data_IF_719770500521
#
_entry.id   IF_719770500521
#
_cell.length_a   1.000
_cell.length_b   1.000
_cell.length_c   1.000
_cell.angle_alpha   90.00
_cell.angle_beta   90.00
_cell.angle_gamma   90.00
#
_symmetry.space_group_name_H-M   'P 1'
#
loop_
_entity.id
_entity.type
_entity.pdbx_description
1 polymer ?
#
# COMPACT_ATOMS: atom_id res chain seq x y z
N UNK A 1 -12.10 1.48 -16.29
CA UNK A 1 -10.37 1.60 -15.31
C UNK A 1 -10.25 2.94 -14.65
N UNK A 2 -10.50 4.02 -15.26
CA UNK A 2 -10.50 5.25 -14.13
C UNK A 2 -11.45 5.24 -12.82
N UNK A 3 -12.60 5.21 -12.90
CA UNK A 3 -13.59 5.10 -12.22
C UNK A 3 -13.39 4.22 -11.03
N UNK A 4 -12.54 2.97 -10.91
CA UNK A 4 -11.96 1.96 -9.72
C UNK A 4 -10.73 2.93 -9.03
N UNK A 5 -9.72 3.29 -9.79
CA UNK A 5 -8.87 4.14 -9.51
C UNK A 5 -9.43 5.47 -8.66
N UNK A 6 -10.16 6.09 -9.00
CA UNK A 6 -10.65 7.43 -8.16
C UNK A 6 -11.49 6.84 -7.02
N UNK A 7 -12.18 5.63 -7.04
CA UNK A 7 -12.47 4.89 -5.83
C UNK A 7 -11.71 4.70 -5.15
N UNK A 8 -10.40 3.96 -5.29
CA UNK A 8 -9.06 3.38 -4.42
C UNK A 8 -8.32 4.56 -3.91
N UNK A 9 -8.39 5.71 -4.63
CA UNK A 9 -7.80 6.78 -4.35
C UNK A 9 -8.20 7.79 -3.32
N UNK A 10 -10.03 7.67 -3.12
CA UNK A 10 -10.42 8.36 -2.32
C UNK A 10 -10.59 7.52 -1.18
N UNK A 11 -11.36 6.59 -0.97
CA UNK A 11 -11.22 5.05 0.17
C UNK A 11 -10.00 5.55 0.78
N UNK A 12 -10.10 6.26 2.12
CA UNK A 12 -9.18 6.30 3.08
C UNK A 12 -10.23 5.47 3.77
N UNK A 13 -9.40 3.84 3.98
CA UNK A 13 -10.08 2.21 4.47
C UNK A 13 -10.08 2.43 5.85
N UNK A 14 -10.68 2.48 6.11
CA UNK A 14 -10.52 2.28 7.92
C UNK A 14 -10.35 0.49 8.21
N UNK A 15 -8.75 0.72 8.50
CA UNK A 15 -8.21 0.01 8.77
C UNK A 15 -8.40 -1.32 9.68
N UNK A 16 -9.18 -2.24 9.59
CA UNK A 16 -9.36 -3.30 10.23
C UNK A 16 -8.54 -4.22 11.17
N UNK A 17 -7.21 -4.76 10.28
CA UNK A 17 -6.04 -5.31 10.72
C UNK A 17 -5.07 -4.23 10.70
N UNK A 18 -4.58 -3.56 11.92
CA UNK A 18 -2.74 -2.86 11.90
C UNK A 18 -1.88 -3.39 11.30
N UNK A 19 -0.88 -2.97 10.46
CA UNK A 19 -0.07 -3.62 9.97
C UNK A 19 0.53 -4.71 10.57
N UNK A 20 0.52 -5.70 10.63
CA UNK A 20 0.26 -6.99 11.47
C UNK A 20 1.02 -8.10 10.29
N UNK A 21 2.12 -8.22 10.66
CA UNK A 21 2.46 -9.85 9.26
C UNK A 21 1.91 -10.80 9.41
N UNK A 22 1.69 -11.74 8.27
CA UNK A 22 1.03 -13.17 8.59
C UNK A 22 1.08 -13.49 10.04
N UNK A 23 2.28 -13.79 10.38
CA UNK A 23 3.00 -14.52 11.36
C UNK A 23 2.52 -14.55 12.66
N UNK A 24 1.91 -12.84 12.89
CA UNK A 24 1.04 -12.33 14.52
C UNK A 24 0.31 -12.42 14.30
N UNK A 25 -0.91 -12.55 13.48
CA UNK A 25 -2.10 -13.30 13.03
C UNK A 25 -2.06 -14.74 13.63
N UNK A 26 -1.12 -15.51 13.13
CA UNK A 26 -0.64 -16.64 13.75
C UNK A 26 -0.56 -16.70 15.15
N UNK A 27 0.07 -15.98 15.48
CA UNK A 27 0.32 -15.92 17.41
C UNK A 27 -0.96 -15.42 17.98
N UNK A 28 -1.55 -14.69 17.11
CA UNK A 28 -2.69 -13.77 17.92
C UNK A 28 -4.02 -15.32 18.11
N UNK A 29 -3.93 -16.12 16.93
CA UNK A 29 -5.22 -16.94 16.67
C UNK A 29 -4.83 -18.34 18.02
N UNK A 30 -3.40 -18.66 17.76
CA UNK A 30 -3.27 -19.43 18.64
C UNK A 30 -3.44 -20.73 18.39
N UNK A 31 -3.66 -20.91 16.64
CA UNK A 31 -3.53 -22.51 16.21
C UNK A 31 -2.75 -22.40 14.99
N UNK A 32 -2.65 -23.56 14.67
CA UNK A 32 -1.75 -23.70 13.00
C UNK A 32 -2.48 -23.77 12.16
N UNK A 33 -2.33 -23.36 11.17
CA UNK A 33 -3.20 -22.71 10.10
C UNK A 33 -3.10 -23.92 8.67
N UNK A 34 -4.75 -24.90 9.04
CA UNK A 34 -4.82 -25.89 8.50
C UNK A 34 -4.99 -25.40 7.10
N UNK A 35 -5.41 -24.04 6.08
CA UNK A 35 -5.32 -23.75 5.37
C UNK A 35 -3.80 -23.47 4.21
N UNK A 36 -2.97 -24.35 4.58
CA UNK A 36 -1.42 -23.98 3.89
C UNK A 36 -1.69 -23.51 2.61
N UNK A 37 -2.49 -23.57 2.15
CA UNK A 37 -2.59 -22.59 0.49
C UNK A 37 -2.81 -20.83 0.82
N UNK A 38 -4.16 -20.58 1.79
CA UNK A 38 -4.75 -19.35 2.32
C UNK A 38 -3.04 -18.64 2.77
N UNK A 39 -2.16 -19.10 3.85
CA UNK A 39 -1.51 -19.22 4.41
C UNK A 39 -0.10 -18.70 3.46
N UNK A 40 0.19 -19.30 2.75
CA UNK A 40 1.50 -19.00 1.68
C UNK A 40 0.64 -18.00 0.34
N UNK A 41 -0.40 -18.03 0.45
CA UNK A 41 -0.99 -16.58 -0.54
C UNK A 41 -0.57 -15.39 0.74
N UNK A 42 -1.17 -15.48 1.38
CA UNK A 42 -0.60 -13.97 2.65
C UNK A 42 0.79 -14.05 2.94
N UNK A 43 1.59 -15.21 3.11
CA UNK A 43 2.93 -14.27 3.33
C UNK A 43 3.54 -14.26 2.07
N UNK A 44 3.07 -14.71 0.65
CA UNK A 44 3.48 -14.38 -0.30
C UNK A 44 2.97 -12.62 -1.16
N UNK A 45 1.63 -12.46 -0.74
CA UNK A 45 1.28 -10.77 -0.57
C UNK A 45 2.10 -9.81 0.20
N UNK A 46 2.34 -10.35 1.42
CA UNK A 46 3.13 -9.99 2.02
C UNK A 46 4.80 -9.19 1.57
N UNK A 47 5.50 -10.27 0.93
CA UNK A 47 6.88 -10.26 0.38
C UNK A 47 6.57 -9.60 -0.48
N UNK A 48 5.41 -9.46 -1.35
CA UNK A 48 5.19 -8.41 -2.34
C UNK A 48 4.87 -7.14 -2.24
N UNK A 49 4.68 -6.99 -0.41
CA UNK A 49 4.43 -5.46 -0.72
C UNK A 49 4.73 -4.15 -1.10
N UNK A 50 4.32 -3.48 -2.41
CA UNK A 50 4.96 -2.24 -3.26
C UNK A 50 5.43 -1.93 -1.91
N UNK A 51 6.22 -1.48 -2.43
CA UNK A 51 7.36 -0.61 -1.92
C UNK A 51 7.21 0.58 -2.34
N UNK A 52 6.77 1.64 -1.26
CA UNK A 52 6.61 3.32 -1.63
C UNK A 52 7.93 3.91 -2.60
N UNK A 53 7.84 4.39 -3.83
CA UNK A 53 8.70 5.10 -4.54
C UNK A 53 9.49 6.26 -3.96
N UNK A 54 8.38 6.74 -3.41
CA UNK A 54 9.51 8.00 -1.97
C UNK A 54 10.14 7.06 -1.06
N UNK A 55 9.91 6.02 -0.57
CA UNK A 55 10.08 5.18 0.51
C UNK A 55 9.35 5.57 1.95
N UNK A 56 9.03 4.70 2.94
CA UNK A 56 8.45 5.19 3.99
C UNK A 56 9.66 6.39 4.90
N UNK A 57 10.32 6.98 4.33
CA UNK A 57 11.27 7.86 5.03
C UNK A 57 10.92 9.03 4.70
N UNK A 58 11.56 10.16 5.18
CA UNK A 58 10.78 11.55 5.22
C UNK A 58 12.11 12.12 3.80
N UNK A 59 12.98 11.30 4.10
CA UNK A 59 14.59 11.92 2.91
C UNK A 59 13.86 12.12 1.64
N UNK A 60 12.74 11.19 1.15
CA UNK A 60 12.08 10.77 -0.26
C UNK A 60 11.32 12.12 -0.55
N UNK A 61 10.64 13.05 0.16
CA UNK A 61 9.77 14.45 0.13
C UNK A 61 11.04 15.29 0.61
N UNK A 62 11.56 15.07 1.75
CA UNK A 62 12.92 16.10 1.45
C UNK A 62 13.74 16.61 0.03
N UNK A 63 14.31 15.61 -0.96
CA UNK A 63 14.47 15.61 -2.01
C UNK A 63 13.60 16.31 -3.28
N UNK A 64 12.24 16.09 -2.84
CA UNK A 64 11.02 16.51 -3.69
C UNK A 64 11.16 17.94 -3.81
N UNK A 65 11.15 18.19 -2.65
CA UNK A 65 10.45 19.96 -2.50
C UNK A 65 12.39 20.68 -2.33
N UNK A 66 13.84 20.07 -2.78
CA UNK A 66 14.49 20.71 -2.62
C UNK A 66 15.10 20.61 -4.37
N UNK A 67 14.62 19.47 -5.01
CA UNK A 67 14.43 19.38 -6.63
C UNK A 67 13.28 20.45 -6.81
N UNK A 68 12.15 20.90 -6.29
CA UNK A 68 11.77 21.86 -6.71
C UNK A 68 12.14 23.36 -6.66
N UNK A 69 12.61 23.51 -5.56
CA UNK A 69 12.96 24.76 -5.48
C UNK A 69 14.29 24.71 -6.29
N UNK A 70 15.15 24.26 -6.99
CA UNK A 70 16.00 24.07 -7.58
C UNK A 70 15.75 24.51 -9.28
N UNK A 71 14.61 24.05 -9.57
CA UNK A 71 13.68 24.25 -10.66
C UNK A 71 13.10 25.62 -10.65
N UNK A 72 12.94 26.11 -10.03
CA UNK A 72 12.19 27.59 -9.71
C UNK A 72 13.57 28.46 -9.88
N UNK A 73 15.08 28.47 -9.67
CA UNK A 73 16.14 29.05 -9.48
C UNK A 73 16.55 29.11 -11.35
N UNK A 74 15.86 28.44 -12.00
CA UNK A 74 15.97 28.74 -13.35
C UNK A 74 15.45 29.93 -14.03
N UNK A 75 15.48 30.60 -14.87
CA UNK A 75 15.28 31.56 -15.32
C UNK A 75 14.23 31.65 -16.77
N UNK A 76 13.10 31.74 -16.71
CA UNK A 76 12.55 31.94 -18.13
C UNK A 76 11.49 30.43 -18.25
N UNK A 77 11.79 29.27 -17.90
CA UNK A 77 11.23 28.00 -18.16
C UNK A 77 11.25 27.16 -16.96
N UNK A 78 11.80 28.07 -15.55
CA UNK A 78 11.80 27.24 -14.24
C UNK A 78 10.40 27.17 -13.64
N UNK A 79 9.50 27.65 -13.97
CA UNK A 79 7.76 27.57 -13.97
C UNK A 79 7.12 26.25 -14.28
N UNK A 80 7.57 26.13 -15.64
CA UNK A 80 6.88 24.82 -16.59
C UNK A 80 7.84 23.61 -16.18
N UNK A 81 9.06 23.84 -15.56
CA UNK A 81 9.80 22.19 -15.45
C UNK A 81 9.15 22.37 -14.13
N UNK A 82 8.95 23.12 -13.31
CA UNK A 82 8.80 22.67 -11.62
C UNK A 82 7.17 22.49 -11.81
N UNK A 83 6.40 22.98 -12.49
CA UNK A 83 4.92 22.31 -12.83
C UNK A 83 4.87 21.14 -13.55
N UNK A 84 5.92 20.60 -14.36
CA UNK A 84 6.37 18.90 -14.68
C UNK A 84 6.42 18.13 -13.77
N UNK A 85 8.18 18.65 -13.11
CA UNK A 85 8.04 17.34 -11.98
C UNK A 85 6.84 17.87 -11.19
N UNK A 86 6.36 18.61 -10.60
CA UNK A 86 4.95 18.28 -9.30
C UNK A 86 4.13 17.62 -9.65
N UNK A 87 3.67 17.66 -11.52
CA UNK A 87 2.88 16.92 -11.57
C UNK A 87 3.27 15.53 -11.86
N UNK A 88 4.55 15.49 -12.40
CA UNK A 88 4.91 13.64 -12.12
C UNK A 88 4.68 13.43 -10.69
N UNK A 89 5.54 14.24 -10.10
CA UNK A 89 5.79 13.70 -8.54
C UNK A 89 4.03 13.00 -7.93
N UNK A 90 3.28 14.02 -8.45
CA UNK A 90 1.95 13.78 -7.69
C UNK A 90 1.48 12.83 -8.20
N UNK A 91 1.45 12.00 -9.70
CA UNK A 91 1.05 10.95 -9.93
C UNK A 91 1.79 10.07 -9.74
N UNK A 92 3.31 9.79 -9.78
CA UNK A 92 3.71 9.18 -9.17
C UNK A 92 3.04 8.32 -7.67
N UNK A 93 2.54 9.40 -6.76
CA UNK A 93 1.97 9.19 -5.65
C UNK A 93 1.29 8.41 -5.70
N UNK A 94 -0.07 9.23 -6.69
CA UNK A 94 -1.46 8.54 -7.07
C UNK A 94 -1.15 6.74 -7.36
N UNK A 95 -0.26 6.65 -8.03
CA UNK A 95 -0.44 5.19 -8.34
C UNK A 95 0.38 4.71 -6.90
N UNK A 96 1.28 4.99 -6.29
CA UNK A 96 1.33 4.52 -5.34
C UNK A 96 0.62 4.20 -4.21
N UNK A 97 -0.38 4.92 -4.24
CA UNK A 97 -1.15 5.11 -3.24
C UNK A 97 -2.53 3.66 -3.60
N UNK A 98 -3.02 3.75 -5.03
CA UNK A 98 -3.51 2.68 -5.28
C UNK A 98 -3.18 1.55 -5.45
N UNK A 99 -1.65 1.72 -6.12
CA UNK A 99 -0.68 0.13 -5.75
C UNK A 99 -0.64 -0.33 -4.44
N UNK A 100 -0.98 0.36 -3.37
CA UNK A 100 -1.01 -0.25 -1.73
C UNK A 100 -2.08 -0.34 -1.56
N UNK A 101 -3.57 0.26 -1.97
CA UNK A 101 -4.61 0.06 -1.20
C UNK A 101 -5.25 -1.32 -2.05
N UNK A 102 -4.51 -1.41 -3.69
CA UNK A 102 -4.79 -2.32 -4.06
C UNK A 102 -4.52 -4.06 -3.71
N UNK A 103 -3.01 -3.53 -3.19
CA UNK A 103 -2.64 -4.26 -2.36
C UNK A 103 -3.15 -5.11 -1.11
N UNK A 104 -3.36 -4.10 -0.60
CA UNK A 104 -3.74 -3.91 0.93
C UNK A 104 -5.06 -4.98 1.20
N UNK A 105 -6.39 -4.78 0.30
CA UNK A 105 -7.33 -5.04 -0.29
C UNK A 105 -7.54 -6.94 -0.79
N UNK A 106 -6.71 -6.78 -1.47
CA UNK A 106 -5.92 -8.53 -1.65
C UNK A 106 -5.82 -9.20 -0.11
N UNK A 107 -4.87 -8.74 0.64
CA UNK A 107 -4.46 -9.11 1.49
C UNK A 107 -5.21 -9.17 2.41
N UNK A 108 -5.80 -8.43 2.52
CA UNK A 108 -7.41 -8.10 4.33
C UNK A 108 -8.42 -9.58 3.65
N UNK A 109 -8.28 -9.15 2.27
CA UNK A 109 -9.54 -10.84 2.04
C UNK A 109 -8.90 -12.14 2.05
N UNK A 110 -7.83 -11.98 1.83
CA UNK A 110 -7.26 -13.42 2.19
C UNK A 110 -7.27 -13.55 3.68
N UNK A 111 -6.52 -12.74 4.66
CA UNK A 111 -6.86 -12.85 5.98
C UNK A 111 -8.32 -13.03 6.68
N UNK A 112 -9.18 -12.30 5.80
CA UNK A 112 -10.81 -12.61 6.05
C UNK A 112 -11.20 -14.38 5.98
N UNK A 113 -10.60 -14.81 4.61
CA UNK A 113 -11.06 -16.25 4.43
C UNK A 113 -10.49 -16.93 5.37
N UNK A 114 -8.89 -16.62 5.91
CA UNK A 114 -8.67 -18.11 6.83
C UNK A 114 -8.50 -17.60 8.23
N UNK A 115 -9.27 -16.53 8.66
CA UNK A 115 -9.82 -16.40 9.64
C UNK A 115 -10.99 -16.99 9.95
N UNK A 116 -11.96 -17.08 8.53
CA UNK A 116 -13.56 -17.54 8.32
C UNK A 116 -13.27 -18.70 8.77
N UNK A 117 -12.53 -19.66 7.70
CA UNK A 117 -11.97 -21.05 8.11
C UNK A 117 -11.63 -21.37 9.44
N UNK A 118 -10.58 -20.74 9.98
CA UNK A 118 -10.79 -21.05 11.76
C UNK A 118 -11.63 -21.36 12.45
N UNK A 119 -12.77 -20.14 12.23
CA UNK A 119 -13.91 -20.04 13.04
C UNK A 119 -15.06 -20.75 12.83
N UNK A 120 -15.29 -21.07 11.44
CA UNK A 120 -15.91 -22.24 10.95
C UNK A 120 -15.87 -23.76 11.58
N UNK A 121 -14.68 -24.10 12.19
CA UNK A 121 -14.18 -25.15 12.97
C UNK A 121 -13.96 -25.11 14.14
N UNK A 122 -14.75 -23.88 15.01
CA UNK A 122 -14.73 -23.52 16.54
C UNK A 122 -16.10 -24.29 16.38
N UNK A 123 -17.32 -24.58 15.68
CA UNK A 123 -18.39 -25.10 15.79
C UNK A 123 -18.99 -26.28 15.53
N UNK A 124 -17.37 -27.12 16.09
CA UNK A 124 -17.67 -28.76 15.14
C UNK A 124 -16.55 -29.51 16.22
#
# INVERSE_FOLDING_TARGET
>A
MWSQFWTDFNDLPEWRFTEMPPWQILRHFGRPLMDHWESLRAEWLWQRRPKEFLGDDTIGYVLLVAISILLLLVPVIGIFLDAAWLLSSFLLIALDVVRNVRWRRDYEASLCRLVRTMRSQESI
#
